data_IF_690433383638
#
_entry.id   IF_690433383638
#
_cell.length_a   1.000
_cell.length_b   1.000
_cell.length_c   1.000
_cell.angle_alpha   90.00
_cell.angle_beta   90.00
_cell.angle_gamma   90.00
#
_symmetry.space_group_name_H-M   'P 1'
#
loop_
_entity.id
_entity.type
_entity.pdbx_description
1 polymer ?
#
# COMPACT_ATOMS: atom_id res chain seq x y z
N UNK A 1 -20.86 -10.09 2.28
CA UNK A 1 -21.34 -8.86 1.35
C UNK A 1 -20.48 -8.72 0.50
N UNK A 2 -20.94 -7.83 -0.60
CA UNK A 2 -20.97 -8.34 -1.95
C UNK A 2 -18.98 -7.26 -1.93
N UNK A 3 -18.50 -7.92 -3.11
CA UNK A 3 -17.46 -7.04 -3.42
C UNK A 3 -17.83 -5.98 -3.72
N UNK A 4 -16.68 -4.85 -4.00
CA UNK A 4 -17.21 -3.63 -4.56
C UNK A 4 -16.45 -3.47 -5.75
N UNK A 5 -17.61 -3.49 -6.90
CA UNK A 5 -17.06 -3.21 -8.39
C UNK A 5 -16.03 -2.39 -9.13
N UNK A 6 -15.73 -0.92 -8.00
CA UNK A 6 -15.11 0.10 -7.92
C UNK A 6 -13.36 0.50 -7.56
N UNK A 7 -12.63 0.87 -8.12
CA UNK A 7 -11.42 0.73 -7.34
C UNK A 7 -11.71 1.77 -5.99
N UNK A 8 -11.61 1.54 -4.60
CA UNK A 8 -12.06 2.00 -4.05
C UNK A 8 -11.09 3.17 -3.11
N UNK A 9 -9.86 3.44 -3.73
CA UNK A 9 -8.28 4.03 -3.60
C UNK A 9 -8.79 5.10 -4.66
N UNK A 10 -9.51 5.02 -5.66
CA UNK A 10 -10.21 6.52 -6.57
C UNK A 10 -10.33 8.02 -5.94
N UNK A 11 -9.53 8.71 -6.32
CA UNK A 11 -9.87 10.19 -5.98
C UNK A 11 -11.04 10.94 -7.22
N UNK A 12 -11.73 11.48 -6.19
CA UNK A 12 -12.20 13.23 -7.17
C UNK A 12 -11.81 14.51 -7.11
N UNK A 13 -12.12 14.96 -8.34
CA UNK A 13 -11.18 16.42 -8.39
C UNK A 13 -12.06 17.39 -6.75
N UNK A 14 -11.33 18.40 -6.30
CA UNK A 14 -11.66 18.98 -5.57
C UNK A 14 -12.07 20.58 -5.70
N UNK A 15 -11.62 21.49 -4.66
CA UNK A 15 -12.02 22.40 -5.26
C UNK A 15 -11.83 23.38 -6.17
N UNK A 16 -9.97 22.82 -6.48
CA UNK A 16 -9.45 23.23 -7.30
C UNK A 16 -9.01 22.16 -8.27
N UNK A 17 -7.80 23.18 -9.25
CA UNK A 17 -7.17 22.03 -9.94
C UNK A 17 -6.16 20.89 -9.50
N UNK A 18 -5.36 21.43 -8.40
CA UNK A 18 -4.52 20.58 -7.15
C UNK A 18 -5.30 20.18 -5.93
N UNK A 19 -6.28 19.82 -5.90
CA UNK A 19 -6.89 19.46 -5.13
C UNK A 19 -7.67 18.38 -5.37
N UNK A 20 -8.41 17.35 -4.57
CA UNK A 20 -8.45 15.64 -4.77
C UNK A 20 -9.17 15.60 -3.48
N UNK A 21 -9.95 14.45 -3.35
CA UNK A 21 -11.26 13.62 -2.49
C UNK A 21 -10.90 12.78 -2.56
N UNK A 22 -10.48 11.51 -1.66
CA UNK A 22 -11.07 10.29 -1.45
C UNK A 22 -12.87 10.12 -0.62
N UNK A 23 -13.24 9.80 -1.13
CA UNK A 23 -14.45 10.06 0.30
C UNK A 23 -13.95 8.23 0.83
N UNK A 24 -14.32 8.04 1.96
CA UNK A 24 -13.97 7.00 2.91
C UNK A 24 -15.22 5.81 3.05
N UNK A 25 -15.11 5.43 1.79
CA UNK A 25 -15.65 4.05 2.11
C UNK A 25 -15.68 2.71 2.74
N UNK A 26 -16.07 2.19 3.46
CA UNK A 26 -15.91 0.95 4.13
C UNK A 26 -15.04 0.08 3.62
N UNK A 27 -14.40 -0.08 1.82
CA UNK A 27 -13.70 -1.23 1.82
C UNK A 27 -12.19 -0.51 1.82
N UNK A 28 -11.69 1.11 2.11
CA UNK A 28 -10.84 1.88 2.62
C UNK A 28 -10.38 1.78 3.63
N UNK A 29 -11.13 0.88 4.94
CA UNK A 29 -10.61 1.06 5.64
C UNK A 29 -10.31 -0.55 6.29
N UNK A 30 -9.42 -0.30 7.80
CA UNK A 30 -8.92 -1.81 8.61
C UNK A 30 -9.68 -1.12 10.49
N UNK A 31 -9.44 -1.85 11.19
CA UNK A 31 -9.52 -2.05 11.95
C UNK A 31 -10.93 -2.31 13.26
N UNK A 32 -11.35 -2.53 14.08
CA UNK A 32 -12.59 -2.95 14.80
C UNK A 32 -13.89 -2.08 14.45
N UNK A 33 -15.09 -2.61 14.50
CA UNK A 33 -16.12 -1.87 14.24
C UNK A 33 -16.39 -1.03 15.41
N UNK A 34 -17.18 0.06 15.09
CA UNK A 34 -16.96 1.41 15.82
C UNK A 34 -15.79 2.16 16.02
N UNK A 35 -14.68 1.82 15.46
CA UNK A 35 -13.68 2.61 15.16
C UNK A 35 -12.86 2.24 14.10
N UNK A 36 -13.23 1.84 12.95
CA UNK A 36 -13.03 1.65 11.77
C UNK A 36 -11.42 3.15 11.31
N UNK A 37 -10.20 2.86 10.61
CA UNK A 37 -9.68 3.81 10.20
C UNK A 37 -9.11 3.64 8.68
N UNK A 38 -8.89 4.62 7.92
CA UNK A 38 -8.23 4.24 6.63
C UNK A 38 -6.71 3.84 6.98
N UNK A 39 -6.57 2.61 5.72
CA UNK A 39 -5.53 1.84 5.90
C UNK A 39 -4.24 2.88 5.99
N UNK A 40 -3.40 2.68 5.76
CA UNK A 40 -2.28 4.17 5.24
C UNK A 40 -2.00 3.40 3.59
N UNK A 41 -1.68 2.12 3.48
CA UNK A 41 -1.83 2.02 1.64
C UNK A 41 -2.89 2.55 0.79
N UNK A 42 -3.62 2.74 1.70
CA UNK A 42 -4.78 3.31 0.98
C UNK A 42 -5.13 4.45 0.39
N UNK A 43 -4.71 5.29 1.89
CA UNK A 43 -3.96 6.63 1.51
C UNK A 43 -2.99 7.13 0.63
N UNK A 44 -2.27 6.10 0.92
CA UNK A 44 -1.00 6.26 0.04
C UNK A 44 -1.56 5.90 -1.46
N UNK A 45 -2.17 4.74 -1.90
CA UNK A 45 -2.72 4.56 -3.29
C UNK A 45 -3.66 5.78 -3.79
N UNK A 46 -4.50 6.61 -2.81
CA UNK A 46 -5.41 7.76 -2.88
C UNK A 46 -4.55 9.18 -3.60
N UNK A 47 -3.39 8.99 -2.77
CA UNK A 47 -2.48 10.28 -3.18
C UNK A 47 -1.52 9.78 -4.61
N UNK A 48 -1.33 8.46 -5.17
CA UNK A 48 -0.49 8.34 -5.91
C UNK A 48 -1.82 8.43 -7.47
N UNK A 49 -3.21 8.00 -7.31
CA UNK A 49 -4.25 8.36 -7.95
C UNK A 49 -3.95 9.97 -8.07
N UNK A 50 -4.40 10.80 -7.14
CA UNK A 50 -4.27 12.10 -7.39
C UNK A 50 -2.64 13.18 -7.51
N UNK A 51 -2.25 12.01 -7.79
CA UNK A 51 -0.58 12.97 -8.75
C UNK A 51 -0.80 12.26 -9.40
N UNK A 52 -1.06 10.80 -9.95
CA UNK A 52 -1.05 10.61 -11.73
C UNK A 52 -2.03 11.73 -12.55
N UNK A 53 -3.45 11.94 -11.61
CA UNK A 53 -4.76 12.82 -12.28
C UNK A 53 -3.99 14.27 -12.66
N UNK A 54 -3.12 15.06 -11.46
CA UNK A 54 -2.43 16.05 -11.57
C UNK A 54 -1.20 16.56 -12.70
N UNK A 55 -0.37 15.46 -12.90
CA UNK A 55 0.39 15.40 -13.69
C UNK A 55 0.53 14.84 -15.06
N UNK A 56 -0.41 14.10 -15.13
CA UNK A 56 -0.70 13.30 -16.41
C UNK A 56 0.44 12.07 -17.06
N UNK A 57 1.01 11.85 -15.60
CA UNK A 57 2.28 10.92 -15.87
C UNK A 57 2.09 9.94 -14.94
N UNK A 58 2.65 8.72 -15.64
CA UNK A 58 2.78 7.67 -14.16
C UNK A 58 3.79 7.84 -13.12
N UNK A 59 4.05 7.00 -12.26
CA UNK A 59 4.31 7.49 -10.59
C UNK A 59 5.71 6.49 -11.02
N UNK A 60 6.71 7.01 -10.80
CA UNK A 60 8.09 6.74 -10.46
C UNK A 60 8.21 6.04 -9.10
N UNK A 61 8.27 6.85 -8.36
CA UNK A 61 8.62 6.58 -7.05
C UNK A 61 7.87 7.42 -5.66
N UNK A 62 7.82 6.98 -4.67
CA UNK A 62 6.77 7.90 -3.49
C UNK A 62 7.39 7.41 -2.54
N UNK A 63 7.33 8.47 -1.47
CA UNK A 63 7.67 8.26 0.31
C UNK A 63 6.56 8.92 0.67
N UNK A 64 5.87 8.02 1.70
CA UNK A 64 4.76 8.47 2.66
C UNK A 64 5.24 8.85 3.74
N UNK A 65 5.16 9.72 4.63
CA UNK A 65 5.38 10.13 6.07
C UNK A 65 3.97 10.07 7.10
N UNK A 66 3.61 9.27 8.13
CA UNK A 66 2.15 8.66 8.32
C UNK A 66 2.73 9.80 10.10
N UNK A 67 1.55 10.70 9.88
CA UNK A 67 1.51 11.67 11.23
C UNK A 67 0.68 11.55 11.88
N UNK A 68 -0.60 11.27 11.73
CA UNK A 68 -1.50 11.63 12.53
C UNK A 68 -2.54 10.08 11.88
N UNK A 69 -3.36 9.71 12.80
CA UNK A 69 -4.77 8.85 12.82
C UNK A 69 -5.55 9.53 11.74
N UNK A 70 -6.67 8.42 11.09
CA UNK A 70 -7.14 8.58 10.24
C UNK A 70 -8.62 8.13 10.56
N UNK A 71 -8.78 7.69 12.56
CA UNK A 71 -10.44 7.19 12.71
C UNK A 71 -11.17 7.86 12.58
N UNK A 72 -12.29 7.68 11.71
CA UNK A 72 -13.30 8.28 11.19
C UNK A 72 -13.16 9.68 10.47
N UNK A 73 -12.67 9.30 9.71
CA UNK A 73 -12.45 9.95 8.52
C UNK A 73 -13.49 9.62 7.61
N UNK A 74 -14.20 10.54 7.08
CA UNK A 74 -15.25 10.64 6.12
C UNK A 74 -14.51 11.13 4.66
N UNK A 75 -13.82 11.71 4.75
CA UNK A 75 -12.87 12.22 3.70
C UNK A 75 -11.56 12.18 4.07
N UNK A 76 -10.72 12.24 2.64
CA UNK A 76 -9.41 12.51 2.83
C UNK A 76 -8.94 13.63 1.82
N UNK A 77 -8.66 14.99 2.11
CA UNK A 77 -8.39 16.08 1.06
C UNK A 77 -7.30 16.25 0.68
N UNK A 78 -6.71 15.91 -0.70
CA UNK A 78 -5.27 15.71 -0.59
C UNK A 78 -5.12 16.66 -2.15
N UNK A 79 -3.41 17.14 -1.39
CA UNK A 79 -3.49 18.48 -2.40
C UNK A 79 -2.02 17.91 -3.04
N UNK A 80 -2.19 18.53 -4.20
CA UNK A 80 -1.04 18.13 -4.90
C UNK A 80 -0.18 19.33 -5.49
N UNK A 81 1.51 19.35 -5.54
CA UNK A 81 1.88 20.43 -5.85
C UNK A 81 3.37 19.55 -6.69
N UNK A 82 3.33 20.10 -8.13
CA UNK A 82 5.06 20.22 -8.83
C UNK A 82 5.74 21.02 -7.85
N UNK A 83 7.00 20.67 -7.36
CA UNK A 83 7.70 21.23 -6.72
C UNK A 83 9.26 21.54 -7.02
N UNK A 84 9.30 20.80 -8.80
CA UNK A 84 10.83 20.87 -9.10
C UNK A 84 10.48 19.70 -10.24
N UNK A 85 11.81 19.79 -10.76
CA UNK A 85 12.13 18.82 -12.16
C UNK A 85 11.87 19.35 -13.67
N UNK A 86 11.59 18.38 -14.53
CA UNK A 86 11.13 18.96 -15.83
C UNK A 86 9.68 18.00 -16.56
N UNK A 87 9.83 18.40 -17.86
CA UNK A 87 8.63 17.80 -18.38
C UNK A 87 8.36 16.53 -18.76
N UNK A 88 10.36 15.51 -18.46
CA UNK A 88 9.89 13.90 -18.19
C UNK A 88 9.57 13.89 -17.18
N UNK A 89 10.10 14.29 -16.45
CA UNK A 89 10.12 14.13 -14.51
C UNK A 89 10.07 14.86 -13.88
N UNK A 90 9.02 15.05 -13.51
CA UNK A 90 8.36 15.80 -12.30
C UNK A 90 9.30 15.47 -10.75
N UNK A 91 8.85 16.65 -10.18
CA UNK A 91 9.03 15.94 -8.81
C UNK A 91 7.78 16.57 -7.64
N UNK A 92 7.46 15.74 -7.10
CA UNK A 92 6.21 16.66 -6.62
C UNK A 92 6.07 16.30 -5.49
N UNK A 93 4.96 17.12 -4.48
CA UNK A 93 4.99 16.76 -3.35
C UNK A 93 3.57 16.48 -3.16
N UNK A 94 2.27 15.85 -2.02
CA UNK A 94 1.42 15.70 -1.59
C UNK A 94 1.49 16.10 -0.22
N UNK A 95 -0.32 16.63 -0.16
CA UNK A 95 -0.65 16.90 1.99
C UNK A 95 -1.89 16.10 1.87
N UNK A 96 -1.61 15.53 2.87
CA UNK A 96 -3.14 14.97 3.23
C UNK A 96 -3.77 15.29 4.52
N UNK A 97 -4.91 15.85 4.60
CA UNK A 97 -5.86 16.33 5.21
C UNK A 97 -6.57 15.27 5.84
N UNK A 98 -7.45 15.40 6.99
CA UNK A 98 -8.52 14.72 7.75
C UNK A 98 -9.40 15.86 8.38
N UNK A 99 -10.56 16.48 7.95
CA UNK A 99 -10.93 18.00 9.33
C UNK A 99 -9.90 18.93 9.42
N UNK A 100 -9.38 19.24 8.49
CA UNK A 100 -8.05 20.17 8.40
C UNK A 100 -7.09 20.11 9.21
N UNK A 101 -6.71 18.16 9.41
CA UNK A 101 -5.68 17.99 10.25
C UNK A 101 -4.63 17.46 9.05
N UNK A 102 -3.29 17.67 8.98
CA UNK A 102 -2.46 17.08 7.96
C UNK A 102 -2.04 15.60 8.51
N UNK A 103 -2.08 14.52 8.06
CA UNK A 103 -2.22 13.46 8.44
C UNK A 103 -1.31 12.46 7.89
N UNK A 104 -0.73 13.16 6.64
CA UNK A 104 -0.07 12.44 5.75
C UNK A 104 0.83 13.54 5.03
N UNK A 105 2.62 13.31 4.74
CA UNK A 105 3.29 13.93 3.62
C UNK A 105 3.59 13.33 3.07
N UNK A 106 3.87 13.65 1.84
CA UNK A 106 4.36 13.18 0.91
C UNK A 106 5.24 13.54 -0.37
N UNK A 107 6.68 13.15 -0.52
CA UNK A 107 7.00 12.84 -1.72
C UNK A 107 7.08 12.05 -3.07
N UNK A 108 7.26 12.72 -4.28
CA UNK A 108 6.98 11.94 -5.97
C UNK A 108 7.75 11.78 -6.23
N UNK A 109 8.24 11.45 -7.38
CA UNK A 109 8.62 11.44 -8.43
C UNK A 109 7.76 10.97 -9.27
N UNK A 110 6.44 11.43 -11.12
CA UNK A 110 6.30 11.07 -11.64
C UNK A 110 6.64 11.49 -13.26
N UNK A 111 6.42 10.83 -14.33
CA UNK A 111 6.85 10.77 -15.59
C UNK A 111 7.55 9.32 -15.82
N UNK A 112 8.22 9.79 -16.76
CA UNK A 112 8.79 8.65 -17.66
C UNK A 112 9.95 9.41 -19.04
N UNK A 113 10.69 8.43 -19.39
CA UNK A 113 11.94 9.04 -20.22
C UNK A 113 11.90 7.85 -21.22
N UNK A 114 11.34 7.50 -22.25
CA UNK A 114 10.77 7.02 -23.66
C UNK A 114 11.53 7.30 -25.04
N UNK A 115 11.97 6.04 -25.30
CA UNK A 115 11.91 4.81 -25.14
C UNK A 115 13.26 4.24 -24.01
N UNK A 116 12.87 3.55 -23.06
CA UNK A 116 13.91 2.86 -21.89
C UNK A 116 13.35 1.60 -22.29
N UNK A 117 15.07 0.74 -22.14
CA UNK A 117 14.84 -1.04 -22.46
C UNK A 117 14.35 -1.39 -21.19
N UNK A 118 13.91 -2.41 -20.56
CA UNK A 118 13.34 -3.02 -19.17
C UNK A 118 14.92 -3.70 -19.12
N UNK A 119 15.20 -3.69 -17.88
CA UNK A 119 16.33 -4.54 -17.28
C UNK A 119 16.38 -5.04 -16.13
N UNK A 120 15.54 -6.04 -15.34
CA UNK A 120 15.29 -6.82 -14.29
C UNK A 120 16.54 -7.61 -14.13
N UNK A 121 17.00 -7.64 -12.54
CA UNK A 121 17.80 -8.25 -11.76
C UNK A 121 17.44 -8.76 -10.80
N UNK A 122 16.16 -8.70 -10.37
CA UNK A 122 15.43 -9.10 -9.13
C UNK A 122 14.95 -10.47 -9.53
N UNK A 123 14.55 -11.70 -8.95
CA UNK A 123 14.38 -12.46 -8.71
C UNK A 123 13.57 -12.74 -8.03
N UNK A 124 12.06 -13.57 -8.59
CA UNK A 124 11.21 -13.68 -7.67
C UNK A 124 11.77 -15.08 -6.74
N UNK A 125 11.87 -15.17 -5.60
CA UNK A 125 11.85 -16.28 -4.26
C UNK A 125 10.98 -17.64 -5.35
N UNK A 126 11.88 -19.01 -4.90
CA UNK A 126 11.19 -20.45 -4.79
C UNK A 126 9.90 -19.93 -3.32
N UNK A 127 8.82 -20.37 -4.13
CA UNK A 127 7.83 -19.92 -3.18
C UNK A 127 6.36 -21.04 -3.72
N UNK A 128 5.71 -21.95 -2.91
CA UNK A 128 4.32 -21.76 -3.45
C UNK A 128 3.88 -21.31 -4.39
N UNK A 129 3.07 -22.10 -5.29
CA UNK A 129 1.94 -20.91 -6.22
C UNK A 129 0.85 -20.68 -5.23
N UNK A 130 0.44 -19.78 -5.73
CA UNK A 130 -1.38 -19.76 -4.77
C UNK A 130 -2.37 -21.00 -4.38
N UNK A 131 -2.04 -21.78 -5.81
CA UNK A 131 -3.15 -23.16 -5.41
C UNK A 131 -2.47 -23.82 -3.79
N UNK A 132 -1.58 -24.02 -4.20
CA UNK A 132 -0.90 -24.79 -3.21
C UNK A 132 -0.11 -23.97 -1.66
N UNK A 133 -0.49 -22.73 -1.73
CA UNK A 133 -0.33 -21.53 -0.85
C UNK A 133 -1.51 -21.81 0.21
N UNK A 134 -1.32 -21.36 1.49
CA UNK A 134 -2.35 -21.47 2.92
C UNK A 134 -3.46 -20.65 2.87
N UNK A 135 -4.60 -20.68 2.51
CA UNK A 135 -5.78 -19.62 3.11
C UNK A 135 -5.20 -18.82 3.95
N UNK A 136 -5.63 -17.59 4.19
CA UNK A 136 -5.49 -16.66 5.39
C UNK A 136 -6.94 -16.04 5.49
N UNK A 137 -7.77 -16.78 6.58
CA UNK A 137 -8.98 -16.13 6.94
C UNK A 137 -9.36 -14.71 7.20
N UNK A 138 -9.88 -14.05 6.81
CA UNK A 138 -10.27 -12.15 7.57
C UNK A 138 -10.34 -12.47 8.71
N UNK A 139 -10.16 -11.49 9.50
CA UNK A 139 -9.70 -11.57 11.12
C UNK A 139 -11.10 -11.00 11.65
N UNK A 140 -11.87 -11.81 12.44
CA UNK A 140 -12.80 -11.79 13.30
C UNK A 140 -13.20 -9.90 13.43
N UNK A 141 -11.92 -9.70 14.26
CA UNK A 141 -12.17 -8.68 14.95
C UNK A 141 -11.99 -7.59 14.15
N UNK A 142 -11.88 -7.82 12.72
CA UNK A 142 -11.87 -6.12 11.55
C UNK A 142 -13.23 -5.80 11.47
N UNK A 143 -14.06 -4.61 10.51
CA UNK A 143 -15.37 -4.25 10.95
C UNK A 143 -16.17 -4.64 9.64
N UNK A 144 -16.96 -5.30 9.11
CA UNK A 144 -17.76 -5.66 7.82
C UNK A 144 -17.47 -4.97 7.06
N UNK A 145 -17.08 -5.30 5.93
CA UNK A 145 -17.10 -4.53 3.88
C UNK A 145 -15.42 -4.13 4.59
N UNK A 146 -15.09 -3.95 5.29
CA UNK A 146 -13.52 -3.51 5.25
C UNK A 146 -12.47 -4.22 3.84
N UNK A 147 -11.65 -3.45 4.22
CA UNK A 147 -10.33 -3.97 3.23
C UNK A 147 -10.17 -5.46 3.17
N UNK A 148 -10.51 -5.82 4.36
CA UNK A 148 -10.13 -7.60 4.47
C UNK A 148 -11.32 -8.49 3.81
N UNK A 149 -12.25 -7.52 3.47
CA UNK A 149 -14.07 -8.21 2.66
C UNK A 149 -13.55 -8.17 0.80
N UNK A 150 -12.59 -7.33 0.56
CA UNK A 150 -12.44 -7.28 -0.84
C UNK A 150 -10.91 -8.07 -1.55
N UNK A 151 -10.22 -8.51 -0.77
CA UNK A 151 -8.84 -9.27 -0.25
C UNK A 151 -9.20 -10.93 -0.34
N UNK A 152 -7.99 -11.72 -1.63
CA UNK A 152 -7.87 -13.04 -0.99
C UNK A 152 -6.43 -12.87 -0.44
N UNK A 153 -6.18 -13.43 0.44
CA UNK A 153 -4.58 -13.50 0.91
C UNK A 153 -4.46 -14.90 1.15
N UNK A 154 -3.25 -15.34 0.90
CA UNK A 154 -2.54 -16.79 0.49
C UNK A 154 -0.93 -16.51 1.61
N UNK A 155 -0.83 -17.37 2.28
CA UNK A 155 0.16 -17.48 3.00
C UNK A 155 1.33 -19.08 2.26
N UNK A 156 2.47 -18.48 1.86
CA UNK A 156 3.07 -19.23 0.81
C UNK A 156 4.63 -19.82 1.65
N UNK A 157 4.48 -18.52 2.60
CA UNK A 157 6.31 -18.27 3.54
C UNK A 157 6.13 -17.54 4.60
N UNK A 158 6.29 -18.50 5.91
CA UNK A 158 6.65 -17.46 6.89
C UNK A 158 8.13 -18.08 7.71
N UNK A 159 8.72 -17.19 7.87
CA UNK A 159 10.06 -17.46 8.65
C UNK A 159 10.28 -16.63 9.41
N UNK A 160 10.07 -16.53 10.85
CA UNK A 160 10.00 -15.49 11.76
C UNK A 160 11.30 -15.01 12.07
N UNK A 161 12.28 -16.04 12.61
CA UNK A 161 13.42 -16.38 12.96
C UNK A 161 14.48 -15.49 12.13
N UNK A 162 14.24 -15.04 10.64
CA UNK A 162 14.67 -14.85 9.65
C UNK A 162 13.96 -13.27 9.03
N UNK A 163 12.85 -12.96 9.63
CA UNK A 163 12.20 -12.16 9.57
C UNK A 163 11.56 -11.71 7.82
N UNK A 164 11.55 -13.07 7.23
CA UNK A 164 10.66 -13.16 5.85
C UNK A 164 9.45 -13.44 5.72
N UNK A 165 8.74 -12.97 5.22
CA UNK A 165 7.24 -13.52 5.00
C UNK A 165 7.05 -13.71 3.40
N UNK A 166 6.63 -14.46 2.80
CA UNK A 166 5.77 -14.28 1.32
C UNK A 166 4.46 -14.71 1.07
N UNK A 167 3.63 -13.44 0.98
CA UNK A 167 2.12 -13.42 0.67
C UNK A 167 1.50 -13.52 -0.29
N UNK A 168 0.78 -13.95 -0.93
CA UNK A 168 -0.16 -14.00 -2.11
C UNK A 168 -1.08 -13.37 -1.96
N UNK A 169 -1.93 -12.10 -2.88
CA UNK A 169 -2.85 -11.18 -2.43
C UNK A 169 -3.66 -11.03 -4.17
N UNK A 170 -4.83 -10.98 -3.92
CA UNK A 170 -5.07 -11.03 -4.93
C UNK A 170 -6.75 -9.83 -4.74
N UNK A 171 -7.18 -9.31 -5.50
CA UNK A 171 -8.30 -8.46 -5.15
C UNK A 171 -9.60 -9.82 -5.78
N UNK A 172 -10.37 -9.42 -4.94
CA UNK A 172 -11.54 -10.17 -5.16
C UNK A 172 -12.38 -9.52 -6.32
N UNK A 173 -12.69 -8.56 -6.29
CA UNK A 173 -13.04 -7.62 -7.64
C UNK A 173 -12.35 -7.78 -8.59
N UNK A 174 -11.55 -8.27 -9.07
CA UNK A 174 -10.85 -8.21 -10.10
C UNK A 174 -9.83 -7.29 -10.52
N UNK A 175 -9.80 -5.81 -9.72
CA UNK A 175 -8.87 -5.17 -10.18
C UNK A 175 -7.45 -4.93 -10.76
N UNK A 176 -7.40 -4.71 -11.45
CA UNK A 176 -5.91 -4.63 -12.59
C UNK A 176 -5.13 -4.19 -11.42
N UNK A 177 -3.68 -4.53 -11.37
CA UNK A 177 -2.34 -5.16 -10.71
C UNK A 177 -1.84 -3.21 -11.22
N UNK A 178 -2.52 -1.95 -10.53
CA UNK A 178 -1.87 -0.61 -10.95
C UNK A 178 -0.92 -0.37 -9.51
N UNK A 179 -0.53 0.75 -9.88
CA UNK A 179 0.62 1.24 -8.97
C UNK A 179 -0.31 1.27 -7.28
N UNK A 180 -1.54 1.98 -7.43
CA UNK A 180 -2.49 2.11 -6.66
C UNK A 180 -2.65 0.67 -5.40
N UNK A 181 -3.48 -0.12 -6.46
CA UNK A 181 -3.22 -1.52 -5.63
C UNK A 181 -2.03 -1.90 -4.98
N UNK A 182 -0.79 -1.64 -5.90
CA UNK A 182 0.78 -1.88 -5.23
C UNK A 182 1.01 -1.20 -4.44
N UNK A 183 0.64 0.12 -3.88
CA UNK A 183 0.61 0.21 -2.97
C UNK A 183 -0.36 -0.09 -1.79
N UNK A 184 -1.24 -0.49 -1.98
CA UNK A 184 -2.33 -1.38 -0.57
C UNK A 184 -1.60 -2.32 -0.25
N UNK A 185 -1.21 -3.44 -1.44
CA UNK A 185 -0.28 -4.55 -0.62
C UNK A 185 0.99 -4.19 -0.08
N UNK A 186 1.13 -3.21 -0.70
CA UNK A 186 2.34 -2.98 0.40
C UNK A 186 3.01 -2.61 1.75
N UNK A 187 1.57 -1.74 2.24
CA UNK A 187 1.25 -1.37 3.73
C UNK A 187 1.11 -3.14 4.38
N UNK A 188 0.80 -4.22 3.91
CA UNK A 188 0.58 -5.49 5.18
C UNK A 188 2.11 -5.84 5.17
N UNK A 189 3.13 -4.33 5.56
CA UNK A 189 4.59 -5.03 6.08
C UNK A 189 4.66 -5.45 7.21
N UNK A 190 4.04 -4.55 8.40
CA UNK A 190 3.71 -4.87 9.51
C UNK A 190 3.43 -6.30 10.20
N UNK A 191 1.97 -6.43 9.06
CA UNK A 191 2.07 -7.82 9.50
C UNK A 191 2.78 -9.14 9.23
N UNK A 192 3.82 -8.82 8.38
CA UNK A 192 4.94 -9.68 8.33
C UNK A 192 5.24 -10.60 9.31
N UNK A 193 5.27 -10.33 10.50
CA UNK A 193 6.28 -10.83 11.99
C UNK A 193 5.10 -10.79 13.39
N UNK A 194 4.79 -11.48 13.43
CA UNK A 194 4.17 -11.75 14.84
C UNK A 194 4.71 -10.39 16.05
N UNK A 195 5.42 -10.27 16.32
CA UNK A 195 6.13 -9.36 16.89
C UNK A 195 5.63 -7.54 16.64
N UNK A 196 5.47 -7.34 15.30
CA UNK A 196 4.99 -6.45 14.63
C UNK A 196 3.60 -6.13 14.41
N UNK A 197 2.98 -7.05 14.75
CA UNK A 197 1.20 -6.79 14.13
C UNK A 197 0.74 -6.01 15.36
N UNK A 198 -0.20 -5.41 15.15
CA UNK A 198 -0.59 -4.08 16.15
C UNK A 198 0.46 -2.63 16.46
N UNK A 199 1.68 -2.67 15.34
CA UNK A 199 2.11 -1.32 15.39
C UNK A 199 2.17 -0.51 14.30
N UNK A 200 2.48 1.06 14.13
CA UNK A 200 1.83 1.88 13.32
C UNK A 200 3.22 2.40 12.52
N UNK A 201 2.65 1.95 11.45
CA UNK A 201 3.21 2.58 10.19
C UNK A 201 4.07 4.14 10.22
N UNK A 202 5.48 4.20 10.53
CA UNK A 202 6.28 5.59 10.13
C UNK A 202 6.18 5.90 8.77
N UNK A 203 6.37 5.62 7.91
CA UNK A 203 6.56 5.71 6.53
C UNK A 203 5.96 4.67 5.64
N UNK A 204 6.29 5.16 4.46
CA UNK A 204 6.25 3.67 3.34
C UNK A 204 7.11 4.37 1.82
N UNK A 205 8.09 3.75 1.40
CA UNK A 205 9.00 4.47 0.33
C UNK A 205 8.43 3.35 -1.15
N UNK A 206 7.84 3.63 -2.03
CA UNK A 206 7.16 2.61 -3.01
C UNK A 206 7.72 3.29 -4.45
N UNK A 207 8.22 2.10 -5.00
CA UNK A 207 8.54 2.52 -6.44
C UNK A 207 7.86 1.69 -7.53
N UNK A 208 7.16 2.01 -8.01
CA UNK A 208 6.65 1.37 -9.50
C UNK A 208 7.33 1.01 -10.49
N UNK A 209 7.62 -0.37 -10.76
CA UNK A 209 8.56 -0.58 -11.46
C UNK A 209 7.09 -0.98 -13.06
N UNK A 210 6.37 -1.86 -13.21
CA UNK A 210 5.44 -2.07 -13.95
C UNK A 210 3.80 -2.38 -13.33
N UNK A 211 2.84 -2.26 -14.60
CA UNK A 211 1.62 -2.81 -13.79
C UNK A 211 1.15 -4.01 -14.73
N UNK A 212 -0.59 -4.50 -14.87
CA UNK A 212 -0.86 -5.45 -15.41
C UNK A 212 -2.32 -5.73 -15.39
N UNK A 213 -2.36 -6.74 -16.21
CA UNK A 213 -3.94 -6.95 -15.56
C UNK A 213 -4.35 -7.75 -14.17
N UNK A 214 -5.78 -8.14 -13.97
CA UNK A 214 -6.15 -8.26 -12.25
C UNK A 214 -5.76 -9.69 -12.31
N UNK A 215 -5.07 -10.27 -10.95
CA UNK A 215 -4.56 -11.37 -10.96
C UNK A 215 -3.38 -11.67 -9.50
N UNK A 216 -3.06 -12.67 -9.01
CA UNK A 216 -2.10 -13.18 -7.68
C UNK A 216 -0.87 -11.66 -8.11
N UNK A 217 -0.57 -11.45 -6.91
CA UNK A 217 0.55 -10.26 -6.36
C UNK A 217 1.25 -10.89 -5.61
N UNK A 218 2.44 -11.38 -5.62
CA UNK A 218 3.42 -12.09 -4.16
C UNK A 218 4.32 -10.83 -3.80
N UNK A 219 3.61 -10.72 -2.29
CA UNK A 219 4.39 -9.55 -1.51
C UNK A 219 5.63 -10.43 -0.96
N UNK A 220 6.77 -10.47 -0.93
CA UNK A 220 8.25 -10.93 -0.17
C UNK A 220 8.86 -10.00 0.53
N UNK A 221 8.50 -9.98 1.73
CA UNK A 221 8.81 -8.94 2.46
C UNK A 221 10.66 -9.47 3.65
N UNK A 222 11.26 -8.98 3.29
CA UNK A 222 12.14 -9.21 4.39
C UNK A 222 12.50 -7.88 5.13
N UNK A 223 12.01 -8.25 6.17
CA UNK A 223 12.44 -7.88 8.22
C UNK A 223 14.01 -7.82 8.06
N UNK A 224 14.86 -6.37 7.93
CA UNK A 224 16.27 -6.23 7.74
C UNK A 224 16.58 -6.65 9.78
N UNK A 225 15.72 -5.52 10.56
CA UNK A 225 15.46 -4.86 11.76
C UNK A 225 14.61 -4.80 12.75
N UNK A 226 14.51 -5.50 14.10
CA UNK A 226 13.82 -4.18 15.61
C UNK A 226 14.99 -4.26 16.06
N UNK A 227 15.01 -3.37 15.86
CA UNK A 227 15.73 -1.95 17.02
C UNK A 227 15.09 -1.39 17.55
N UNK A 228 14.84 -0.71 18.90
CA UNK A 228 14.73 0.77 19.82
C UNK A 228 13.60 0.56 20.05
N UNK A 229 12.73 -0.70 19.52
CA UNK A 229 10.94 -0.16 19.61
C UNK A 229 10.27 -0.01 17.75
N UNK A 230 11.25 -0.63 16.83
CA UNK A 230 11.01 -0.21 15.29
C UNK A 230 11.21 -1.31 14.75
N UNK A 231 10.77 -1.75 13.43
CA UNK A 231 10.64 -2.75 12.47
C UNK A 231 11.50 -1.61 11.13
N UNK A 232 12.19 -2.28 10.54
CA UNK A 232 12.93 -1.69 9.32
C UNK A 232 12.43 -2.94 8.27
N UNK A 233 12.38 -2.68 7.32
CA UNK A 233 12.54 -3.84 5.83
C UNK A 233 12.42 -3.29 4.80
N UNK A 234 12.09 -4.43 3.55
CA UNK A 234 11.45 -4.10 2.27
C UNK A 234 10.56 -5.10 2.25
N UNK A 235 10.09 -4.83 1.07
CA UNK A 235 9.24 -5.80 0.10
C UNK A 235 9.54 -5.91 -1.66
N UNK A 236 9.52 -6.77 -2.18
CA UNK A 236 9.23 -6.86 -3.38
C UNK A 236 8.28 -7.19 -4.09
N UNK A 237 7.29 -7.23 -5.09
CA UNK A 237 6.14 -7.28 -5.44
C UNK A 237 6.41 -7.80 -6.47
N UNK A 238 5.98 -9.57 -6.92
CA UNK A 238 5.60 -9.82 -7.94
C UNK A 238 4.17 -10.33 -8.81
N UNK A 239 4.31 -10.41 -10.11
CA UNK A 239 3.24 -11.23 -10.42
C UNK A 239 3.71 -12.69 -10.64
N UNK A 240 2.43 -13.18 -10.73
CA UNK A 240 2.29 -14.60 -10.49
C UNK A 240 3.10 -15.83 -11.37
N UNK A 241 3.83 -15.26 -12.38
CA UNK A 241 4.52 -15.45 -13.51
C UNK A 241 6.40 -14.78 -13.25
N UNK A 242 6.16 -14.10 -12.00
CA UNK A 242 7.96 -13.78 -11.62
C UNK A 242 8.27 -12.31 -12.05
N UNK A 243 7.68 -11.70 -13.10
CA UNK A 243 7.48 -10.43 -13.24
C UNK A 243 8.22 -9.58 -12.08
N UNK A 244 8.45 -8.53 -11.92
CA UNK A 244 9.27 -7.52 -11.07
C UNK A 244 7.90 -6.58 -11.07
N UNK A 245 6.89 -6.40 -10.34
CA UNK A 245 5.84 -5.07 -10.47
C UNK A 245 6.70 -3.76 -9.61
N UNK A 246 6.96 -3.75 -8.27
CA UNK A 246 7.20 -2.98 -6.97
C UNK A 246 8.35 -3.30 -6.23
N UNK A 247 8.53 -1.94 -6.02
CA UNK A 247 9.56 -2.19 -4.70
C UNK A 247 9.25 -1.00 -3.50
N UNK A 248 9.03 -1.56 -2.36
CA UNK A 248 8.90 -0.78 -1.32
C UNK A 248 9.78 -0.98 -0.20
N UNK A 249 9.74 -0.48 1.07
CA UNK A 249 10.65 -0.45 1.88
C UNK A 249 9.51 1.07 2.95
N UNK A 250 9.59 0.45 4.34
CA UNK A 250 8.87 0.66 5.08
C UNK A 250 9.47 0.58 6.65
N UNK A 251 9.93 1.77 8.12
CA UNK A 251 9.52 1.56 8.93
C UNK A 251 8.54 1.53 10.10
N UNK A 252 8.02 0.99 10.76
CA UNK A 252 7.02 1.13 11.64
C UNK A 252 7.10 1.05 13.45
N UNK A 253 6.29 1.62 14.10
CA UNK A 253 7.25 1.31 15.52
C UNK A 253 5.95 0.04 16.33
N UNK A 254 7.25 -0.95 16.83
CA UNK A 254 6.49 -1.99 17.27
C UNK A 254 5.36 -1.95 18.78
N UNK A 255 4.19 -2.63 18.32
CA UNK A 255 3.31 -2.41 19.58
C UNK A 255 4.31 -2.50 20.47
N UNK A 256 3.48 -1.41 21.59
CA UNK A 256 3.68 -1.49 23.42
C UNK A 256 3.42 -2.91 24.02
N UNK A 257 2.44 -3.75 23.42
CA UNK A 257 1.80 -5.29 23.82
C UNK A 257 2.02 -5.70 22.49
N UNK A 258 2.68 -6.96 22.23
CA UNK A 258 2.65 -8.03 21.07
C UNK A 258 1.39 -8.48 21.18
N UNK A 259 0.89 -8.63 20.08
CA UNK A 259 0.05 -9.49 19.53
C UNK A 259 0.31 -10.93 19.40
N UNK A 260 0.09 -11.56 21.05
CA UNK A 260 1.03 -13.08 20.99
C UNK A 260 0.32 -14.26 20.22
N UNK A 261 -0.50 -14.20 20.08
CA UNK A 261 -2.20 -15.43 20.00
C UNK A 261 -3.20 -14.31 18.59
N UNK A 262 -3.05 -14.83 17.73
CA UNK A 262 -3.61 -14.90 16.68
C UNK A 262 -3.57 -15.76 15.03
#
# INVERSE_FOLDING_TARGET
MSEVGYPFWRVVPGGNSSEFILPVMPPATVGPDGAPHVMGGIAHAAVIDALQEASGQPLLWSNVQFLAPTTHAEELVIRCEQCGGGQSVGQWRAEVHVNGLMTHRISAALGAREPSEQTIFAEMPDVPAPGDSSLIERPDHIAPGSLFDQIELRLALIDQDRGKRALWTRSQADFPVDAGWLAIVSDFFLGSHPAARGGTSLDDTFRFIEGGDSGWVLSFTDLAAFDRGVAHGSTRHFSESGRLLSISSQSGVLPRIPMVDF
#
